data_IF_702518254660
#
_entry.id   IF_702518254660
#
_cell.length_a   1.000
_cell.length_b   1.000
_cell.length_c   1.000
_cell.angle_alpha   90.00
_cell.angle_beta   90.00
_cell.angle_gamma   90.00
#
_symmetry.space_group_name_H-M   'P 1'
#
loop_
_entity.id
_entity.type
_entity.pdbx_description
1 polymer ?
#
# COMPACT_ATOMS: atom_id res chain seq x y z
N UNK A 1 -7.63 18.80 -6.08
CA UNK A 1 -6.82 17.67 -5.55
C UNK A 1 -5.31 17.39 -5.83
N UNK A 2 -4.87 16.63 -5.10
CA UNK A 2 -3.61 16.87 -4.99
C UNK A 2 -3.33 15.90 -6.24
N UNK A 3 -1.85 16.40 -7.31
CA UNK A 3 -1.37 15.60 -7.90
C UNK A 3 -0.59 14.54 -7.80
N UNK A 4 -0.85 13.57 -8.40
CA UNK A 4 -0.28 11.89 -8.46
C UNK A 4 1.39 12.59 -8.69
N UNK A 5 2.01 11.48 -8.29
CA UNK A 5 3.35 11.15 -8.40
C UNK A 5 3.92 10.63 -10.10
N UNK A 6 4.81 11.64 -10.13
CA UNK A 6 5.21 11.01 -11.74
C UNK A 6 6.79 9.85 -11.48
N UNK A 7 7.01 9.22 -12.41
CA UNK A 7 7.36 7.64 -12.34
C UNK A 7 8.86 8.62 -12.15
N UNK A 8 9.53 8.84 -12.50
CA UNK A 8 10.88 9.75 -11.80
C UNK A 8 10.67 10.29 -9.97
N UNK A 9 9.68 10.43 -9.85
CA UNK A 9 9.52 11.12 -8.67
C UNK A 9 9.25 9.68 -7.22
N UNK A 10 8.40 9.08 -8.18
CA UNK A 10 7.93 8.06 -7.78
C UNK A 10 9.13 6.76 -7.46
N UNK A 11 10.36 6.80 -8.19
CA UNK A 11 11.69 5.77 -8.57
C UNK A 11 12.48 6.56 -7.26
N UNK A 12 12.58 8.18 -7.10
CA UNK A 12 13.70 9.12 -6.67
C UNK A 12 13.02 8.37 -5.22
N UNK A 13 11.90 8.58 -4.42
CA UNK A 13 11.23 8.47 -3.63
C UNK A 13 11.45 6.98 -2.99
N UNK A 14 11.24 5.78 -3.47
CA UNK A 14 11.90 4.54 -2.95
C UNK A 14 13.18 4.36 -2.79
N UNK A 15 13.90 4.96 -3.60
CA UNK A 15 15.29 4.65 -3.39
C UNK A 15 15.86 5.55 -2.76
N UNK A 16 15.03 6.27 -2.06
CA UNK A 16 15.38 6.66 -0.80
C UNK A 16 15.18 5.77 0.74
N UNK A 17 14.17 5.22 0.39
CA UNK A 17 14.05 4.11 1.85
C UNK A 17 14.77 3.18 1.89
N UNK A 18 15.71 3.42 2.60
CA UNK A 18 16.61 2.58 3.49
C UNK A 18 16.23 1.16 3.95
N UNK A 19 14.90 0.64 4.32
CA UNK A 19 14.24 -0.41 5.22
C UNK A 19 13.58 -0.91 4.26
N UNK A 20 13.75 -2.16 4.06
CA UNK A 20 11.96 -3.27 3.66
C UNK A 20 11.21 -2.47 4.52
N UNK A 21 11.16 -2.34 5.52
CA UNK A 21 10.14 -1.97 6.26
C UNK A 21 9.09 -0.68 5.55
N UNK A 22 10.01 0.35 5.91
CA UNK A 22 9.44 1.61 5.13
C UNK A 22 9.47 1.18 3.37
N UNK A 23 10.07 0.55 2.55
CA UNK A 23 9.84 0.39 1.70
C UNK A 23 8.22 -0.46 1.41
N UNK A 24 7.94 -1.41 2.00
CA UNK A 24 7.00 -2.21 2.19
C UNK A 24 5.71 -1.13 2.60
N UNK A 25 5.86 -0.47 3.49
CA UNK A 25 4.78 0.90 3.94
C UNK A 25 4.31 1.31 2.52
N UNK A 26 5.75 2.27 2.44
CA UNK A 26 5.16 2.85 0.83
C UNK A 26 4.40 2.03 -0.19
N UNK A 27 4.97 0.85 -0.73
CA UNK A 27 4.57 0.24 -1.78
C UNK A 27 2.81 -0.16 -1.83
N UNK A 28 2.59 -0.53 0.00
CA UNK A 28 1.39 -0.86 0.35
C UNK A 28 0.31 0.33 -0.64
N UNK A 29 0.67 1.20 -0.21
CA UNK A 29 0.19 3.05 -0.63
C UNK A 29 -0.07 2.48 -2.12
N UNK A 30 1.03 2.87 -2.31
CA UNK A 30 1.38 2.77 -4.19
C UNK A 30 1.35 2.08 -4.96
N UNK A 31 1.35 0.19 -4.95
CA UNK A 31 1.05 -0.46 -5.28
C UNK A 31 -0.11 -1.24 -5.06
N UNK A 32 -0.52 -1.26 -3.84
CA UNK A 32 -2.22 -2.19 -3.05
C UNK A 32 -3.31 -0.83 -3.03
N UNK A 33 -2.88 0.48 -3.02
CA UNK A 33 -3.70 1.11 -3.02
C UNK A 33 -4.44 0.93 -1.32
N UNK A 34 -3.85 0.70 -0.64
CA UNK A 34 -3.96 1.05 1.21
C UNK A 34 -4.04 2.46 1.81
N UNK A 35 -4.75 2.67 2.56
CA UNK A 35 -4.41 4.03 2.99
C UNK A 35 -4.02 4.17 4.03
N UNK A 36 -2.81 4.57 4.74
CA UNK A 36 -1.85 4.85 5.90
C UNK A 36 -2.47 4.41 6.84
N UNK A 37 -3.85 4.46 7.45
CA UNK A 37 -4.39 3.78 8.56
C UNK A 37 -4.77 2.19 8.64
N UNK A 38 -5.18 1.82 7.38
CA UNK A 38 -5.21 0.32 7.08
C UNK A 38 -3.89 -0.32 7.19
N UNK A 39 -2.38 0.29 6.42
CA UNK A 39 -1.22 -0.18 6.31
C UNK A 39 -0.74 -0.14 8.00
N UNK A 40 -0.95 0.67 9.07
CA UNK A 40 -0.75 0.83 10.33
C UNK A 40 -1.91 -0.04 10.90
N UNK A 41 -2.74 -0.42 10.03
CA UNK A 41 -3.28 -1.50 11.28
C UNK A 41 -3.05 -2.93 10.68
N UNK A 42 -2.62 -3.48 9.83
CA UNK A 42 -2.19 -4.61 9.00
C UNK A 42 -1.51 -5.25 10.42
N UNK A 43 -2.05 -6.53 10.66
CA UNK A 43 -1.33 -8.19 11.50
C UNK A 43 -0.66 -8.43 10.37
N UNK A 44 0.87 -9.36 11.36
CA UNK A 44 1.81 -10.19 10.13
C UNK A 44 0.20 -11.09 9.56
N UNK A 45 -0.49 -11.35 10.22
CA UNK A 45 -1.77 -12.82 9.94
C UNK A 45 -2.30 -12.02 8.80
N UNK A 46 -2.33 -10.87 8.65
CA UNK A 46 -3.78 -10.30 7.75
C UNK A 46 -3.32 -10.34 5.93
N UNK A 47 -1.33 -10.85 6.28
CA UNK A 47 -1.06 -11.05 4.56
C UNK A 47 -0.62 -12.06 4.44
N UNK A 48 -1.58 -12.51 3.66
CA UNK A 48 -1.10 -13.71 2.42
C UNK A 48 0.21 -13.97 1.99
N UNK A 49 1.21 -14.15 2.31
CA UNK A 49 2.25 -13.76 1.32
C UNK A 49 2.20 -14.87 0.06
N UNK A 50 1.97 -16.10 0.25
CA UNK A 50 1.67 -16.82 -0.39
C UNK A 50 0.89 -16.30 -2.06
N UNK A 51 -0.26 -16.46 -1.63
CA UNK A 51 -1.32 -15.85 -2.55
C UNK A 51 -1.27 -14.49 -2.91
N UNK A 52 -0.80 -13.42 -2.34
CA UNK A 52 -0.27 -12.09 -2.39
C UNK A 52 -1.33 -11.08 -2.62
N UNK A 53 -2.28 -11.20 -0.87
CA UNK A 53 -2.83 -10.76 -0.66
C UNK A 53 -3.11 -10.39 0.90
N UNK A 54 -3.90 -9.17 1.21
CA UNK A 54 -4.06 -8.73 2.09
C UNK A 54 -5.38 -8.39 2.69
N UNK A 55 -5.73 -8.85 4.23
CA UNK A 55 -7.04 -8.53 4.67
C UNK A 55 -6.89 -7.45 5.45
N UNK A 56 -7.60 -6.24 4.84
CA UNK A 56 -7.95 -4.50 5.48
C UNK A 56 -9.84 -4.93 6.09
N UNK A 57 -9.65 -4.76 6.73
CA UNK A 57 -10.56 -3.40 7.84
C UNK A 57 -11.19 -2.55 7.24
N UNK A 58 -12.26 -2.38 6.84
CA UNK A 58 -13.32 -1.48 6.53
C UNK A 58 -14.20 -0.77 7.28
N UNK A 59 -14.67 0.44 7.03
CA UNK A 59 -16.11 0.75 7.36
C UNK A 59 -16.65 -0.26 8.06
N UNK A 60 -17.85 0.00 9.25
CA UNK A 60 -18.85 -0.54 9.75
C UNK A 60 -18.37 -2.33 9.86
N UNK A 61 -17.09 -2.77 9.79
CA UNK A 61 -16.70 -4.07 10.15
C UNK A 61 -16.78 -4.85 9.21
N UNK A 62 -16.98 -4.05 7.82
CA UNK A 62 -16.89 -5.24 6.64
C UNK A 62 -15.56 -5.43 6.28
N UNK A 63 -14.74 -6.48 5.78
CA UNK A 63 -13.33 -6.94 5.29
C UNK A 63 -13.81 -6.91 3.77
N UNK A 64 -12.66 -6.47 3.28
CA UNK A 64 -12.23 -6.48 1.66
C UNK A 64 -10.49 -7.34 1.78
N UNK A 65 -10.11 -7.59 0.75
CA UNK A 65 -9.07 -8.50 0.07
C UNK A 65 -8.51 -7.56 -0.87
N UNK A 66 -7.50 -7.27 -0.71
CA UNK A 66 -6.59 -6.05 -1.55
C UNK A 66 -5.61 -6.93 -2.03
N UNK A 67 -5.24 -7.02 -3.14
CA UNK A 67 -4.04 -7.60 -3.83
C UNK A 67 -2.50 -6.96 -3.82
N UNK A 68 -1.66 -7.72 -3.21
CA UNK A 68 -0.16 -6.95 -3.04
C UNK A 68 0.81 -7.31 -4.10
N UNK A 69 1.33 -6.26 -4.77
CA UNK A 69 2.17 -6.35 -5.57
C UNK A 69 3.46 -7.38 -4.93
N UNK A 70 3.92 -8.36 -6.11
CA UNK A 70 4.59 -9.16 -5.88
C UNK A 70 6.01 -8.37 -5.46
N UNK A 71 6.41 -7.26 -5.64
CA UNK A 71 7.60 -6.79 -5.20
C UNK A 71 7.47 -6.36 -3.86
N UNK A 72 5.93 -5.98 -3.68
CA UNK A 72 6.13 -5.64 -2.43
C UNK A 72 5.67 -6.85 -1.35
N UNK A 73 5.23 -8.00 -1.31
CA UNK A 73 5.08 -9.30 -0.82
C UNK A 73 6.98 -9.55 -0.47
N UNK A 74 8.03 -9.10 -1.27
CA UNK A 74 9.30 -9.25 -0.92
C UNK A 74 9.60 -8.42 -0.04
N UNK A 75 9.57 -7.54 -0.06
CA UNK A 75 9.67 -6.07 0.80
C UNK A 75 9.26 -6.12 2.00
N UNK A 76 7.87 -7.33 1.99
CA UNK A 76 7.40 -7.84 3.37
C UNK A 76 8.08 -8.42 3.75
N UNK A 77 8.67 -9.92 2.98
CA UNK A 77 9.39 -10.85 3.79
C UNK A 77 10.57 -10.79 4.11
N UNK A 78 11.50 -9.75 3.36
CA UNK A 78 12.65 -9.07 3.85
C UNK A 78 12.88 -8.73 5.37
N UNK A 79 11.88 -8.27 5.31
CA UNK A 79 11.18 -6.95 6.64
C UNK A 79 11.48 -8.07 7.37
N UNK A 80 10.32 -9.14 7.45
CA UNK A 80 9.85 -10.32 8.79
C UNK A 80 11.30 -11.04 8.95
N UNK A 81 12.09 -11.73 7.86
CA UNK A 81 12.78 -12.38 7.95
C UNK A 81 13.96 -11.36 9.00
N UNK A 82 14.60 -10.54 8.51
CA UNK A 82 16.05 -9.65 8.65
C UNK A 82 15.65 -8.67 9.44
N UNK A 83 14.84 -7.48 9.34
CA UNK A 83 14.61 -6.33 9.91
C UNK A 83 13.40 -6.10 11.34
N UNK A 84 12.71 -6.53 11.57
CA UNK A 84 11.65 -6.79 12.42
C UNK A 84 12.09 -7.03 13.81
N UNK A 85 12.34 -6.63 14.59
CA UNK A 85 12.60 -6.92 15.87
C UNK A 85 11.52 -7.88 16.44
N UNK A 86 12.11 -9.19 17.37
CA UNK A 86 11.48 -10.01 18.08
C UNK A 86 10.03 -8.97 19.10
N UNK A 87 9.37 -9.43 18.89
CA UNK A 87 8.38 -8.87 19.53
C UNK A 87 6.57 -9.82 19.82
N UNK A 88 6.27 -8.94 20.83
CA UNK A 88 4.74 -10.04 21.18
C UNK A 88 3.92 -9.15 20.64
N UNK A 89 3.88 -8.37 19.74
CA UNK A 89 2.93 -7.87 19.12
C UNK A 89 2.49 -8.35 18.01
N UNK A 90 0.98 -8.68 17.66
CA UNK A 90 0.64 -9.34 16.00
C UNK A 90 1.09 -8.21 14.76
N UNK A 91 1.56 -6.62 14.76
CA UNK A 91 1.36 -5.71 14.38
C UNK A 91 2.39 -5.96 13.20
N UNK A 92 2.20 -5.95 11.85
CA UNK A 92 2.71 -5.94 10.78
C UNK A 92 4.03 -5.05 10.87
N UNK A 93 3.80 -3.95 11.16
CA UNK A 93 5.17 -2.75 10.73
C UNK A 93 5.15 -2.04 12.50
N UNK A 94 6.18 -2.93 12.73
CA UNK A 94 6.44 -1.82 14.13
C UNK A 94 7.80 -0.70 14.22
N UNK A 95 7.88 -0.47 15.54
CA UNK A 95 8.49 0.73 15.74
C UNK A 95 10.33 0.09 15.70
N UNK A 96 11.29 0.17 15.22
CA UNK A 96 12.66 -0.53 15.19
C UNK A 96 13.41 -0.16 15.94
N UNK A 97 13.42 0.91 16.71
CA UNK A 97 14.29 1.21 17.65
C UNK A 97 14.45 2.44 18.81
N UNK A 98 14.92 2.75 19.83
CA UNK A 98 14.02 3.63 20.93
C UNK A 98 13.56 2.66 21.87
N UNK A 99 12.98 3.64 22.73
CA UNK A 99 11.60 2.98 23.66
C UNK A 99 10.75 2.15 23.43
N UNK A 100 9.90 2.68 22.25
CA UNK A 100 9.09 2.14 21.59
C UNK A 100 9.18 0.82 20.83
N UNK A 101 10.09 0.18 20.67
CA UNK A 101 10.97 -0.61 20.08
C UNK A 101 9.95 -1.93 19.96
N UNK A 102 9.49 -2.35 18.94
CA UNK A 102 8.68 -3.60 18.61
C UNK A 102 7.16 -3.46 18.82
N UNK A 103 6.57 -2.11 19.46
CA UNK A 103 5.87 -1.95 19.50
C UNK A 103 5.04 -1.33 18.01
N UNK A 104 3.47 -1.79 17.68
CA UNK A 104 3.24 -0.86 16.64
C UNK A 104 3.19 0.32 16.15
N UNK A 105 4.06 0.30 14.87
CA UNK A 105 4.07 1.84 14.37
C UNK A 105 2.87 2.72 14.51
N UNK A 106 3.19 3.77 14.84
CA UNK A 106 2.04 5.11 15.49
C UNK A 106 1.90 5.96 13.84
N UNK A 107 0.77 6.78 13.40
CA UNK A 107 0.74 7.73 12.81
C UNK A 107 1.53 8.50 12.41
N UNK A 108 2.38 9.29 14.49
CA UNK A 108 3.34 10.22 14.21
C UNK A 108 4.83 9.63 13.90
N UNK A 109 4.91 8.43 14.04
CA UNK A 109 5.92 7.70 13.55
C UNK A 109 5.99 7.82 11.70
N UNK A 110 5.07 7.51 11.13
CA UNK A 110 4.56 7.23 9.89
C UNK A 110 4.60 9.00 9.31
N UNK A 111 4.35 9.69 9.95
CA UNK A 111 4.97 10.91 9.19
C UNK A 111 6.38 11.45 9.05
N UNK A 112 6.92 11.37 10.22
CA UNK A 112 8.36 11.15 10.67
C UNK A 112 8.89 10.46 9.66
N UNK A 113 8.76 9.19 8.93
CA UNK A 113 9.51 8.51 8.22
C UNK A 113 9.43 8.73 6.75
N UNK A 114 7.79 9.45 6.28
CA UNK A 114 8.07 9.93 5.26
C UNK A 114 8.34 11.23 5.36
N UNK A 115 8.40 12.10 6.09
CA UNK A 115 9.13 13.56 6.39
C UNK A 115 10.40 13.27 5.90
N UNK A 116 11.04 12.51 6.64
CA UNK A 116 12.74 12.41 5.87
C UNK A 116 12.92 11.78 5.23
N UNK A 117 12.05 11.07 4.35
CA UNK A 117 12.10 10.99 3.18
C UNK A 117 12.00 11.50 2.01
N UNK A 118 11.17 12.01 1.90
CA UNK A 118 10.88 13.15 0.81
C UNK A 118 11.70 14.50 0.78
N UNK A 119 12.30 14.34 1.97
CA UNK A 119 12.85 15.91 2.05
C UNK A 119 14.29 15.40 1.24
N UNK A 120 14.67 14.12 1.97
CA UNK A 120 16.01 13.09 1.01
C UNK A 120 16.07 13.21 -0.35
N UNK A 121 15.05 12.86 -0.88
CA UNK A 121 14.72 12.62 -2.31
C UNK A 121 14.42 14.07 -3.03
N UNK A 122 14.18 14.63 -2.35
CA UNK A 122 13.46 16.00 -2.90
C UNK A 122 12.28 15.56 -3.98
N UNK A 123 11.43 15.20 -2.70
CA UNK A 123 9.77 14.96 -3.79
C UNK A 123 9.02 15.46 -2.26
N UNK A 124 8.63 16.56 -2.43
CA UNK A 124 7.72 17.31 -1.50
C UNK A 124 6.18 16.32 -1.42
N UNK A 125 5.91 16.20 -2.17
CA UNK A 125 4.76 15.39 -3.07
C UNK A 125 4.65 14.33 -2.68
N UNK A 126 5.77 13.47 -2.18
CA UNK A 126 5.53 11.92 -1.75
C UNK A 126 4.90 11.83 -0.33
N UNK A 127 3.66 11.84 -0.07
CA UNK A 127 2.59 11.55 1.11
C UNK A 127 2.00 10.95 0.85
N UNK A 128 1.42 10.04 2.21
CA UNK A 128 0.71 8.97 1.85
C UNK A 128 -0.95 8.71 1.16
N UNK A 129 -1.28 10.13 0.86
CA UNK A 129 -2.50 10.07 -0.07
C UNK A 129 -1.81 10.67 -1.59
N UNK A 130 -0.82 10.78 -1.78
CA UNK A 130 -0.17 11.11 -3.18
C UNK A 130 -0.01 9.64 -3.84
N UNK A 131 0.92 8.95 -2.81
CA UNK A 131 1.09 7.28 -3.23
C UNK A 131 0.14 6.80 -3.82
N UNK A 132 -1.02 6.71 -2.92
CA UNK A 132 -2.82 6.20 -2.86
C UNK A 132 -3.36 6.74 -4.00
N UNK A 133 -3.02 7.94 -4.45
CA UNK A 133 -3.38 8.51 -5.96
C UNK A 133 -3.27 8.02 -6.99
N UNK A 134 -1.67 7.82 -7.02
CA UNK A 134 -1.17 7.55 -8.03
C UNK A 134 -1.29 6.52 -8.09
N UNK A 135 -1.69 5.58 -7.21
CA UNK A 135 -1.99 4.15 -7.57
C UNK A 135 -3.46 4.02 -8.62
N UNK A 136 -4.08 4.81 -8.39
CA UNK A 136 -5.47 5.13 -8.69
C UNK A 136 -5.12 5.68 -9.92
N UNK A 137 -4.43 6.19 -10.18
CA UNK A 137 -4.11 7.22 -11.53
C UNK A 137 -3.52 6.11 -12.54
N UNK A 138 -2.57 5.34 -12.51
CA UNK A 138 -1.86 4.34 -12.96
C UNK A 138 -2.57 3.24 -13.19
N UNK A 139 -3.80 3.06 -12.70
CA UNK A 139 -4.74 2.25 -12.70
C UNK A 139 -5.55 2.31 -14.04
N UNK A 140 -6.55 4.08 -14.24
CA UNK A 140 -6.91 4.16 -14.49
C UNK A 140 -5.90 4.42 -16.10
N UNK A 141 -5.19 5.10 -16.20
CA UNK A 141 -4.12 5.10 -17.55
C UNK A 141 -3.84 3.16 -18.33
N UNK A 142 -3.45 2.68 -17.34
CA UNK A 142 -3.78 1.09 -17.21
C UNK A 142 -5.22 1.09 -18.41
N UNK A 143 -6.07 1.52 -18.36
CA UNK A 143 -7.97 1.19 -18.97
C UNK A 143 -8.60 0.37 -17.79
N UNK A 144 -8.47 0.59 -16.75
CA UNK A 144 -8.40 0.01 -15.74
C UNK A 144 -10.44 0.36 -15.87
N UNK A 145 -11.64 -0.37 -15.21
CA UNK A 145 -12.91 0.43 -15.24
C UNK A 145 -12.97 1.04 -13.61
N UNK A 146 -13.99 1.98 -13.97
CA UNK A 146 -13.44 3.16 -12.65
C UNK A 146 -14.24 2.29 -11.58
N UNK A 147 -15.38 1.52 -11.74
CA UNK A 147 -15.96 0.46 -10.53
C UNK A 147 -14.83 -1.10 -10.46
N UNK A 148 -13.85 -1.51 -10.96
CA UNK A 148 -12.92 -2.00 -10.44
C UNK A 148 -11.95 -1.29 -9.68
N UNK A 149 -11.57 0.01 -10.25
CA UNK A 149 -10.75 1.06 -9.75
C UNK A 149 -11.12 1.46 -7.97
N UNK A 150 -12.21 1.14 -8.27
CA UNK A 150 -13.18 1.56 -6.52
C UNK A 150 -12.74 0.59 -5.92
N UNK A 151 -13.70 -0.36 -6.46
CA UNK A 151 -13.54 -1.61 -5.43
C UNK A 151 -11.59 -1.89 -5.09
N UNK A 152 -10.97 -1.70 -5.44
CA UNK A 152 -9.22 -1.73 -5.50
C UNK A 152 -9.08 -0.92 -4.35
N UNK A 153 -9.74 0.26 -4.61
CA UNK A 153 -9.30 1.68 -3.34
C UNK A 153 -10.29 1.37 -2.38
N UNK A 154 -11.07 0.75 -2.12
CA UNK A 154 -12.33 0.71 -1.29
C UNK A 154 -13.43 1.50 -0.71
N UNK A 155 -13.31 2.21 -1.45
CA UNK A 155 -14.32 3.39 -1.95
C UNK A 155 -16.11 2.98 -1.65
N UNK A 156 -16.25 2.60 -0.10
CA UNK A 156 -17.33 2.36 -0.03
C UNK A 156 -18.78 3.23 -0.22
N UNK A 157 -17.94 4.25 -0.59
CA UNK A 157 -19.47 5.58 -0.62
C UNK A 157 -19.55 5.90 -2.34
N UNK A 158 -20.04 5.59 -3.09
CA UNK A 158 -20.40 5.66 -3.73
C UNK A 158 -22.25 5.34 -3.99
N UNK A 159 -22.96 6.74 -3.46
CA UNK A 159 -24.72 6.33 -3.88
C UNK A 159 -24.88 6.28 -5.38
N UNK A 160 -24.59 4.54 -5.41
CA UNK A 160 -25.33 4.18 -6.65
C UNK A 160 -25.05 2.47 -6.34
N UNK A 161 -26.54 2.45 -5.96
CA UNK A 161 -26.97 1.01 -5.19
C UNK A 161 -27.17 -0.03 -6.58
N UNK A 162 -26.03 0.40 -7.67
CA UNK A 162 -26.45 -1.08 -8.68
C UNK A 162 -25.31 -1.52 -9.43
N UNK A 163 -23.98 -0.94 -8.84
CA UNK A 163 -23.25 -1.95 -9.51
C UNK A 163 -22.09 -2.88 -8.32
N UNK A 164 -22.15 -2.47 -7.57
CA UNK A 164 -20.83 -2.74 -6.22
C UNK A 164 -21.15 -4.53 -6.04
N UNK A 165 -21.81 -5.27 -6.11
CA UNK A 165 -22.02 -6.81 -5.72
C UNK A 165 -21.57 -7.63 -6.17
N UNK A 166 -21.12 -7.52 -7.88
CA UNK A 166 -20.73 -8.42 -8.74
C UNK A 166 -19.11 -8.78 -9.21
N UNK A 167 -17.92 -8.07 -8.33
CA UNK A 167 -16.75 -7.80 -8.71
C UNK A 167 -16.04 -9.17 -7.70
N UNK A 168 -16.20 -10.33 -8.05
CA UNK A 168 -15.98 -11.32 -7.86
C UNK A 168 -14.31 -11.42 -7.75
N UNK A 169 -13.35 -11.68 -6.44
CA UNK A 169 -11.55 -11.31 -5.92
C UNK A 169 -10.74 -11.54 -7.57
N UNK A 170 -11.37 -12.85 -7.92
CA UNK A 170 -10.76 -12.97 -9.01
C UNK A 170 -10.61 -12.31 -10.27
N UNK A 171 -11.46 -11.19 -10.64
CA UNK A 171 -11.85 -10.58 -11.92
C UNK A 171 -11.01 -9.05 -11.42
N UNK A 172 -10.86 -8.75 -9.96
CA UNK A 172 -10.44 -7.87 -9.65
C UNK A 172 -9.02 -8.04 -9.42
N UNK A 173 -8.47 -9.10 -8.85
CA UNK A 173 -6.76 -9.62 -9.23
C UNK A 173 -6.40 -9.68 -10.59
N UNK A 174 -6.94 -10.17 -11.55
CA UNK A 174 -6.84 -10.32 -13.07
C UNK A 174 -6.50 -9.29 -13.32
N UNK A 175 -7.59 -7.86 -13.11
CA UNK A 175 -7.30 -6.71 -13.82
C UNK A 175 -6.33 -5.64 -13.24
N UNK A 176 -5.96 -6.12 -12.19
CA UNK A 176 -4.78 -5.57 -11.12
C UNK A 176 -3.48 -6.27 -11.63
N UNK A 177 -3.10 -7.27 -12.26
CA UNK A 177 -1.74 -8.02 -12.32
C UNK A 177 -1.81 -7.68 -13.88
N UNK A 178 -3.19 -7.22 -14.79
CA UNK A 178 -2.88 -6.71 -16.31
C UNK A 178 -2.27 -5.48 -16.13
N UNK A 179 -2.90 -4.53 -15.05
CA UNK A 179 -2.21 -3.19 -15.34
C UNK A 179 -1.06 -2.84 -14.51
N UNK A 180 -0.82 -4.01 -13.50
CA UNK A 180 0.55 -4.20 -13.06
C UNK A 180 2.21 -4.52 -13.76
N UNK A 181 1.05 -5.28 -14.87
CA UNK A 181 2.09 -5.72 -15.61
C UNK A 181 2.53 -5.05 -17.08
N UNK A 182 1.83 -3.94 -17.06
CA UNK A 182 1.79 -2.62 -18.60
C UNK A 182 2.60 -1.60 -17.97
N UNK A 183 2.35 -1.34 -16.47
CA UNK A 183 3.34 -0.24 -15.81
C UNK A 183 4.89 -0.93 -15.66
N UNK A 184 5.04 -2.38 -15.17
CA UNK A 184 6.54 -2.39 -15.27
C UNK A 184 7.04 -2.68 -16.94
N UNK A 185 6.38 -2.91 -17.74
CA UNK A 185 6.93 -3.00 -19.07
C UNK A 185 6.97 -1.41 -19.80
N UNK A 186 6.97 -0.37 -18.92
CA UNK A 186 7.23 1.10 -19.29
C UNK A 186 8.44 1.66 -18.05
N UNK A 187 8.49 1.07 -16.82
CA UNK A 187 9.51 1.69 -16.02
C UNK A 187 10.91 1.03 -16.72
#
# INVERSE_FOLDING_TARGET
MPRGLEHAEVNAFLASLRTWRDKAIAGLMLFSGLRSAEVLALDVADVDIGAGWARVAGKGGRERRAPVDSEVVGWIQAYLLAERPDTKTGALFVVAKGPHRGQRLTPAGLRTIFRYHRDRADVPAAHPHALRHSFGTALAEAGLDLAVIQALLGHAHVDSSVGYIHLAPVRVRAAYDAARTKQRARA
#
